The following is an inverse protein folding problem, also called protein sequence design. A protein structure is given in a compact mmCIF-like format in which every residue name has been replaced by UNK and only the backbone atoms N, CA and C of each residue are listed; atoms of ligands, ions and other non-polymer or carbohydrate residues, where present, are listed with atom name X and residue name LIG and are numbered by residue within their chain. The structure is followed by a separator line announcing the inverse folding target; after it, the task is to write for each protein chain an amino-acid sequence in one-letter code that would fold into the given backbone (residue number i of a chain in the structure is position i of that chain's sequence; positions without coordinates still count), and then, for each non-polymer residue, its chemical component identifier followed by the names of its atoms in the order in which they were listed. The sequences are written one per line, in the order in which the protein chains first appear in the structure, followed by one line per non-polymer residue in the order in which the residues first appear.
data_IF_668985148160
#
_entry.id   IF_668985148160
#
_cell.length_a   1.000
_cell.length_b   1.000
_cell.length_c   1.000
_cell.angle_alpha   90.00
_cell.angle_beta   90.00
_cell.angle_gamma   90.00
#
_symmetry.space_group_name_H-M   'P 1'
#
loop_
_entity.id
_entity.type
_entity.pdbx_description
1 polymer ?
#
# COMPACT_ATOMS: atom_id res chain seq x y z
N UNK A 1 -3.04 12.25 19.89
CA UNK A 1 -2.60 13.57 18.53
C UNK A 1 -2.27 12.77 17.69
N UNK A 2 -3.25 12.46 16.45
CA UNK A 2 -2.48 11.85 15.33
C UNK A 2 -2.08 12.85 14.37
N UNK A 3 -1.11 13.20 14.44
CA UNK A 3 -0.72 14.16 13.03
C UNK A 3 -0.87 13.33 11.49
N UNK A 4 -1.63 14.09 10.69
CA UNK A 4 -1.58 13.93 9.45
C UNK A 4 -0.47 13.95 8.71
N UNK A 5 0.03 12.63 8.83
CA UNK A 5 1.32 12.36 7.98
C UNK A 5 0.67 12.41 6.22
N UNK A 6 1.67 13.20 5.20
CA UNK A 6 1.65 12.70 4.39
C UNK A 6 2.42 12.07 3.62
N UNK A 7 1.87 10.51 2.80
CA UNK A 7 2.49 9.78 2.78
C UNK A 7 2.11 9.82 1.21
N UNK A 8 3.55 10.32 0.59
CA UNK A 8 3.95 10.03 -0.99
C UNK A 8 4.14 8.80 -1.36
N UNK A 9 3.71 8.51 -2.85
CA UNK A 9 3.40 7.34 -3.70
C UNK A 9 4.75 6.87 -3.48
N UNK A 10 6.05 7.32 -3.59
CA UNK A 10 7.22 6.88 -3.34
C UNK A 10 7.75 5.92 -1.95
N UNK A 11 6.90 6.79 -1.09
CA UNK A 11 7.33 6.53 0.51
C UNK A 11 6.13 5.16 0.70
N UNK A 12 5.12 5.29 0.36
CA UNK A 12 4.15 4.02 0.16
C UNK A 12 4.57 3.01 -0.40
N UNK A 13 5.74 2.63 -1.72
CA UNK A 13 6.38 1.74 -2.68
C UNK A 13 7.45 1.49 -1.97
N UNK A 14 7.94 2.27 -1.09
CA UNK A 14 9.16 1.61 0.36
C UNK A 14 8.85 0.79 1.62
N UNK A 15 7.74 1.89 2.11
CA UNK A 15 7.18 0.83 3.26
C UNK A 15 6.64 -0.88 2.85
N UNK A 16 5.83 -1.03 1.41
CA UNK A 16 5.77 -1.76 1.18
C UNK A 16 6.73 -3.22 1.00
N UNK A 17 8.11 -2.43 0.12
CA UNK A 17 8.91 -3.25 0.26
C UNK A 17 9.56 -3.43 1.01
N UNK A 18 9.88 -2.70 2.44
CA UNK A 18 9.85 -3.09 3.75
C UNK A 18 9.21 -4.56 4.58
N UNK A 19 8.20 -4.57 4.30
CA UNK A 19 7.34 -5.74 4.59
C UNK A 19 7.42 -6.51 4.01
N UNK A 20 7.68 -6.54 2.67
CA UNK A 20 8.08 -7.90 1.61
C UNK A 20 9.63 -8.78 2.08
N UNK A 21 10.65 -7.56 2.14
CA UNK A 21 12.10 -7.83 3.31
C UNK A 21 12.26 -8.42 4.25
N UNK A 22 11.19 -8.17 4.95
CA UNK A 22 10.81 -8.42 6.62
C UNK A 22 10.10 -9.54 6.73
N UNK A 23 9.23 -9.85 5.69
CA UNK A 23 8.38 -11.23 5.70
C UNK A 23 8.90 -12.73 4.64
N UNK A 24 9.98 -12.13 3.92
CA UNK A 24 10.12 -12.93 3.42
C UNK A 24 9.16 -13.24 1.74
N UNK A 25 7.89 -12.63 1.19
CA UNK A 25 7.25 -12.90 0.34
C UNK A 25 6.73 -11.31 -0.08
N UNK A 26 6.23 -11.47 -1.65
CA UNK A 26 5.93 -10.16 -2.19
C UNK A 26 4.58 -9.73 -1.51
N UNK A 27 4.30 -8.13 -1.66
CA UNK A 27 3.12 -7.82 -0.70
C UNK A 27 1.47 -8.51 -1.91
N UNK A 28 1.88 -8.89 -3.20
CA UNK A 28 0.84 -9.57 -4.03
C UNK A 28 0.79 -10.90 -3.04
N UNK A 29 1.25 -11.62 -2.73
CA UNK A 29 1.26 -13.06 -2.64
C UNK A 29 1.07 -13.01 -0.74
N UNK A 30 1.34 -11.81 -0.26
CA UNK A 30 0.94 -11.18 1.14
C UNK A 30 -0.48 -11.27 1.29
N UNK A 31 -1.07 -10.31 0.15
CA UNK A 31 -2.31 -9.43 -0.02
C UNK A 31 -2.98 -11.01 0.04
N UNK A 32 -2.66 -11.77 -0.99
CA UNK A 32 -3.47 -12.92 -1.50
C UNK A 32 -4.09 -13.82 -0.02
N UNK A 33 -2.63 -14.18 0.43
CA UNK A 33 -2.88 -15.21 1.56
C UNK A 33 -4.11 -14.32 2.79
N UNK A 34 -3.68 -13.35 3.29
CA UNK A 34 -4.15 -12.16 3.61
C UNK A 34 -6.04 -12.32 3.26
N UNK A 35 -6.33 -12.32 2.29
CA UNK A 35 -7.90 -12.20 2.01
C UNK A 35 -8.40 -13.73 1.56
N UNK A 36 -7.37 -14.62 1.94
CA UNK A 36 -7.98 -15.77 1.97
C UNK A 36 -8.66 -16.22 3.58
N UNK A 37 -8.03 -15.48 4.47
CA UNK A 37 -7.87 -15.71 5.67
C UNK A 37 -6.93 -16.96 6.43
N UNK A 38 -5.54 -16.58 5.51
CA UNK A 38 -4.91 -17.91 6.09
C UNK A 38 -4.00 -17.21 7.04
N UNK A 39 -3.54 -15.11 7.11
CA UNK A 39 -3.15 -14.60 7.48
C UNK A 39 -3.90 -14.46 8.92
N UNK A 40 -3.12 -13.94 10.58
CA UNK A 40 -3.74 -13.80 11.81
C UNK A 40 -3.92 -12.64 11.69
N UNK A 41 -4.53 -11.89 12.75
CA UNK A 41 -4.52 -10.78 12.86
C UNK A 41 -3.63 -9.83 13.72
N UNK A 42 -2.57 -10.20 13.00
CA UNK A 42 -1.55 -9.44 13.77
C UNK A 42 -1.16 -7.62 13.42
N UNK A 43 -1.20 -6.80 14.21
CA UNK A 43 -1.27 -5.39 13.73
C UNK A 43 0.08 -4.99 12.59
N UNK A 44 0.80 -5.75 12.15
CA UNK A 44 1.84 -5.49 11.18
C UNK A 44 1.74 -5.65 9.89
N UNK A 45 0.43 -7.17 10.21
CA UNK A 45 -0.13 -7.51 9.08
C UNK A 45 -1.17 -6.77 8.50
N UNK A 46 -1.74 -6.00 9.70
CA UNK A 46 -3.16 -5.06 9.11
C UNK A 46 -2.88 -4.01 8.69
N UNK A 47 -1.76 -3.57 9.02
CA UNK A 47 -0.99 -2.24 8.41
C UNK A 47 -0.24 -2.18 6.99
N UNK A 48 0.05 -3.64 7.09
CA UNK A 48 0.89 -3.82 5.22
C UNK A 48 -0.89 -3.63 4.50
N UNK A 49 -1.38 -4.76 4.93
CA UNK A 49 -2.67 -4.82 3.76
C UNK A 49 -3.68 -3.34 3.57
N UNK A 50 -3.59 -2.16 4.82
CA UNK A 50 -4.04 -1.11 4.87
C UNK A 50 -2.93 -0.28 3.80
N UNK A 51 -1.43 -0.67 3.69
CA UNK A 51 -0.39 0.48 3.20
C UNK A 51 -0.98 -0.09 1.74
N UNK A 52 -0.93 -1.30 1.41
CA UNK A 52 -1.23 -2.36 -0.27
C UNK A 52 -2.78 -1.32 -0.41
N UNK A 53 -3.78 -1.24 0.09
CA UNK A 53 -5.09 -0.57 -0.05
C UNK A 53 -5.21 0.83 -0.65
N UNK A 54 -4.63 1.88 0.07
CA UNK A 54 -3.83 2.96 -0.22
C UNK A 54 -3.01 2.87 -1.64
N UNK A 55 -2.43 2.22 -1.68
CA UNK A 55 -0.87 2.16 -3.02
C UNK A 55 -2.40 1.74 -4.29
N UNK A 56 -3.16 0.71 -4.27
CA UNK A 56 -3.93 0.47 -5.55
C UNK A 56 -5.22 1.62 -5.23
N UNK A 57 -5.46 2.16 -4.50
CA UNK A 57 -6.77 3.26 -4.45
C UNK A 57 -6.15 4.57 -4.97
N UNK A 58 -5.31 5.01 -4.60
CA UNK A 58 -4.21 6.26 -4.97
C UNK A 58 -3.73 6.12 -6.75
N UNK A 59 -3.43 4.67 -6.99
CA UNK A 59 -3.37 4.85 -8.52
C UNK A 59 -3.95 5.29 -9.36
N UNK A 60 -5.52 5.07 -9.76
CA UNK A 60 -6.46 5.71 -10.77
C UNK A 60 -6.33 7.19 -10.67
N UNK A 61 -6.78 7.57 -9.66
CA UNK A 61 -6.57 9.38 -8.92
C UNK A 61 -5.48 10.20 -9.56
N UNK A 62 -4.20 9.30 -9.54
CA UNK A 62 -2.62 9.71 -9.73
C UNK A 62 -3.15 10.23 -10.98
N UNK A 63 -2.93 8.84 -12.04
CA UNK A 63 -3.56 8.85 -13.46
C UNK A 63 -4.22 9.99 -13.84
N UNK A 64 -5.23 10.03 -13.70
CA UNK A 64 -6.60 10.63 -14.09
C UNK A 64 -5.59 12.86 -13.67
N UNK A 65 -5.62 12.72 -12.61
CA UNK A 65 -4.75 14.17 -11.96
C UNK A 65 -3.37 14.29 -13.24
N UNK A 66 -2.78 13.16 -13.62
CA UNK A 66 -1.06 13.55 -14.32
C UNK A 66 -2.13 13.79 -16.07
N UNK A 67 -3.32 13.22 -16.18
CA UNK A 67 -4.01 13.53 -17.85
C UNK A 67 -4.49 14.61 -17.93
N UNK A 68 -5.03 15.37 -16.65
CA UNK A 68 -5.72 16.94 -16.68
C UNK A 68 -4.23 17.92 -16.99
N UNK A 69 -3.25 17.24 -16.13
CA UNK A 69 -2.60 18.65 -15.97
C UNK A 69 -1.47 18.46 -17.07
N UNK A 70 -1.31 17.17 -17.90
CA UNK A 70 -0.90 17.32 -19.38
C UNK A 70 -1.75 17.48 -20.45
N UNK A 71 -2.60 18.11 -20.49
CA UNK A 71 -4.07 18.29 -21.46
C UNK A 71 -4.50 19.99 -21.35
N UNK A 72 -3.88 20.69 -20.28
CA UNK A 72 -3.65 21.82 -20.27
C UNK A 72 -2.79 23.18 -20.72
#
# INVERSE_FOLDING_TARGET
MFKPQHLTFEELSEQLREYENKYGYSTIEFYRRFQNGELGDDDDLMMWAGLYHLYLTSLPIRQFMKSETLAA
#
